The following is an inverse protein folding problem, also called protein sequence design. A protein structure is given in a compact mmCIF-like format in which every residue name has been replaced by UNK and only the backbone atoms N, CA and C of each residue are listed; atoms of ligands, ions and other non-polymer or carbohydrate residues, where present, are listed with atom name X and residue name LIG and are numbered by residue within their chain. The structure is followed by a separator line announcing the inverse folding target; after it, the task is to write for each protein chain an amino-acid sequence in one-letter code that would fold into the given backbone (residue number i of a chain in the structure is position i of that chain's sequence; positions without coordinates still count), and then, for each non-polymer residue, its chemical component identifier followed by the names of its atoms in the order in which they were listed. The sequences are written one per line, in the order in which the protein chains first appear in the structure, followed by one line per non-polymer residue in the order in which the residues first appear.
data_IF_469202694044
#
_entry.id   IF_469202694044
#
_cell.length_a   1.000
_cell.length_b   1.000
_cell.length_c   1.000
_cell.angle_alpha   90.00
_cell.angle_beta   90.00
_cell.angle_gamma   90.00
#
_symmetry.space_group_name_H-M   'P 1'
#
loop_
_entity.id
_entity.type
_entity.pdbx_description
1 polymer ?
#
# COMPACT_ATOMS: atom_id res chain seq x y z
N UNK A 1 -10.53 18.22 0.56
CA UNK A 1 -9.52 18.00 -0.16
C UNK A 1 -8.60 16.77 -0.63
N UNK A 2 -9.00 16.90 -1.89
CA UNK A 2 -7.84 15.66 -2.78
C UNK A 2 -6.73 14.92 -2.03
N UNK A 3 -7.01 13.85 -1.41
CA UNK A 3 -5.94 13.29 -0.95
C UNK A 3 -4.64 13.08 -1.80
N UNK A 4 -3.89 13.53 -2.07
CA UNK A 4 -2.25 13.81 -2.72
C UNK A 4 -1.56 12.34 -2.20
N UNK A 5 -1.61 10.94 -3.25
CA UNK A 5 -0.88 10.55 -3.04
C UNK A 5 0.51 10.56 -3.73
N UNK A 6 1.30 10.24 -2.92
CA UNK A 6 2.57 10.15 -3.50
C UNK A 6 3.18 9.48 -4.22
N UNK A 7 2.44 8.48 -5.50
CA UNK A 7 3.09 8.14 -6.47
C UNK A 7 1.70 6.47 -6.18
N UNK A 8 2.08 5.64 -6.79
CA UNK A 8 1.71 4.04 -7.02
C UNK A 8 3.09 3.45 -7.11
N UNK A 9 3.01 2.36 -6.64
CA UNK A 9 4.02 1.05 -6.44
C UNK A 9 2.78 -0.22 -6.93
N UNK A 10 3.85 -0.82 -8.05
CA UNK A 10 3.20 -2.41 -8.11
C UNK A 10 3.62 -3.12 -7.14
N UNK A 11 2.49 -4.08 -6.79
CA UNK A 11 3.04 -5.74 -6.14
C UNK A 11 4.05 -6.62 -6.86
N UNK A 12 4.95 -7.28 -6.90
CA UNK A 12 5.97 -7.76 -7.40
C UNK A 12 5.52 -8.94 -7.10
N UNK A 13 5.01 -9.47 -5.62
CA UNK A 13 4.96 -10.83 -5.01
C UNK A 13 3.52 -11.09 -4.19
N UNK A 14 2.53 -11.62 -4.36
CA UNK A 14 1.84 -11.77 -3.35
C UNK A 14 1.99 -11.89 -1.85
N UNK A 15 1.14 -10.87 -0.86
CA UNK A 15 1.47 -11.16 0.17
C UNK A 15 0.20 -11.12 1.47
N UNK A 16 0.26 -11.78 2.13
CA UNK A 16 -0.50 -11.88 3.18
C UNK A 16 -0.88 -11.08 4.16
N UNK A 17 -1.84 -9.74 4.46
CA UNK A 17 -1.51 -9.02 5.40
C UNK A 17 -1.57 -10.03 6.94
N UNK A 18 -0.79 -9.87 8.03
CA UNK A 18 -1.06 -10.50 9.09
C UNK A 18 -1.89 -9.61 10.10
N UNK A 19 -1.93 -8.88 9.85
CA UNK A 19 -2.88 -7.84 10.96
C UNK A 19 -3.61 -7.10 10.03
N UNK A 20 -4.86 -5.64 10.94
CA UNK A 20 -5.62 -5.36 9.88
C UNK A 20 -5.15 -3.79 9.98
N UNK A 21 -3.76 -3.52 10.39
CA UNK A 21 -3.64 -2.83 9.58
C UNK A 21 -2.27 -2.76 8.81
N UNK A 22 -2.02 -3.96 8.28
CA UNK A 22 -1.75 -4.31 6.67
C UNK A 22 -2.57 -4.44 5.79
N UNK A 23 -2.26 -4.58 4.51
CA UNK A 23 -3.38 -4.83 3.29
C UNK A 23 -2.38 -6.31 2.95
N UNK A 24 -3.36 -6.91 2.51
CA UNK A 24 -3.05 -8.05 1.64
C UNK A 24 -2.77 -7.56 0.01
N UNK A 25 -1.71 -8.10 -0.92
CA UNK A 25 -1.38 -7.73 -2.00
C UNK A 25 -1.74 -9.11 -2.95
N UNK A 26 -1.81 -8.56 -4.15
CA UNK A 26 -1.45 -10.02 -5.52
C UNK A 26 -0.50 -9.23 -5.71
N UNK A 27 0.04 -10.23 -6.62
CA UNK A 27 1.02 -9.75 -7.38
C UNK A 27 0.10 -9.19 -8.96
N UNK A 28 0.86 -7.96 -9.02
CA UNK A 28 0.30 -7.02 -10.00
C UNK A 28 -0.97 -5.78 -9.40
N UNK A 29 -0.92 -5.62 -8.28
CA UNK A 29 -2.03 -5.02 -7.53
C UNK A 29 -0.86 -3.57 -7.70
N UNK A 30 -1.54 -2.54 -7.84
CA UNK A 30 -1.04 -1.29 -7.78
C UNK A 30 -1.97 -0.32 -6.67
N UNK A 31 -0.83 -0.20 -6.06
CA UNK A 31 -1.31 0.63 -4.59
C UNK A 31 -0.61 2.07 -4.24
N UNK A 32 -1.52 2.75 -4.09
CA UNK A 32 -1.49 4.35 -4.23
C UNK A 32 -0.36 4.53 -2.94
N UNK A 33 0.39 5.10 -2.64
CA UNK A 33 1.12 5.40 -1.73
C UNK A 33 0.92 6.39 -0.93
N UNK A 34 0.30 6.49 0.18
CA UNK A 34 -0.84 7.68 0.92
C UNK A 34 0.31 8.54 2.28
N UNK A 35 1.34 7.44 2.45
CA UNK A 35 2.57 8.17 3.22
C UNK A 35 3.60 6.89 3.34
N UNK A 36 4.46 7.89 3.02
CA UNK A 36 6.06 6.70 3.14
C UNK A 36 6.80 7.46 4.62
N UNK A 37 6.58 8.26 5.59
CA UNK A 37 6.63 8.22 6.99
C UNK A 37 6.80 6.87 8.06
N UNK A 38 6.60 6.03 7.36
CA UNK A 38 5.90 4.78 8.22
C UNK A 38 7.32 4.28 9.27
N UNK A 39 7.49 3.05 9.42
CA UNK A 39 8.19 2.08 10.09
C UNK A 39 9.45 1.97 8.76
N UNK A 40 10.67 1.63 9.14
CA UNK A 40 11.50 1.82 8.51
C UNK A 40 11.37 0.66 7.26
N UNK A 41 10.86 0.50 6.33
CA UNK A 41 10.57 -1.09 5.19
C UNK A 41 8.99 -0.60 5.31
N UNK A 42 8.31 -0.21 5.93
CA UNK A 42 6.79 0.07 5.73
C UNK A 42 6.32 1.41 5.01
N UNK A 43 5.47 1.43 4.15
CA UNK A 43 4.41 2.79 3.60
C UNK A 43 3.17 2.39 3.60
N UNK A 44 2.53 3.41 4.42
CA UNK A 44 0.86 3.59 3.74
C UNK A 44 0.24 3.60 2.59
N UNK A 45 -0.14 2.51 1.95
CA UNK A 45 -0.84 2.90 0.96
C UNK A 45 -2.19 2.34 1.22
N UNK A 46 -3.05 2.21 -0.37
CA UNK A 46 -4.14 2.35 -0.34
C UNK A 46 -4.58 0.91 -1.79
N UNK A 47 -5.51 0.37 -1.68
CA UNK A 47 -5.77 -0.93 -2.88
C UNK A 47 -7.32 -0.64 -2.81
N UNK A 48 -8.12 -0.47 -3.76
CA UNK A 48 -9.13 -0.89 -3.96
C UNK A 48 -10.37 0.01 -3.21
N UNK A 49 -9.69 1.03 -3.07
CA UNK A 49 -10.52 2.45 -1.74
C UNK A 49 -10.35 1.75 -0.46
N UNK A 50 -9.15 0.85 -0.13
CA UNK A 50 -9.28 0.15 1.45
C UNK A 50 -7.90 0.52 1.68
#
# INVERSE_FOLDING_TARGET
GSTKYFGTAKARYDFCARDRSELSLKEGDIIKILNKKGQQGWWRGEIYGR
#
